data_IF_763385368681
#
_entry.id   IF_763385368681
#
_cell.length_a   1.000
_cell.length_b   1.000
_cell.length_c   1.000
_cell.angle_alpha   90.00
_cell.angle_beta   90.00
_cell.angle_gamma   90.00
#
_symmetry.space_group_name_H-M   'P 1'
#
loop_
_entity.id
_entity.type
_entity.pdbx_description
1 polymer ?
#
# COMPACT_ATOMS: atom_id res chain seq x y z
N UNK A 1 -7.35 6.53 -16.76
CA UNK A 1 -7.67 5.29 -17.45
C UNK A 1 -8.95 5.22 -18.03
N UNK A 2 -9.29 4.82 -19.03
CA UNK A 2 -10.99 4.84 -19.68
C UNK A 2 -11.46 4.03 -19.00
N UNK A 3 -13.10 4.18 -18.65
CA UNK A 3 -13.84 2.98 -18.40
C UNK A 3 -13.47 1.57 -18.96
N UNK A 4 -13.40 1.79 -20.66
CA UNK A 4 -13.29 0.33 -21.27
C UNK A 4 -12.21 -0.18 -20.80
N UNK A 5 -10.79 0.38 -20.41
CA UNK A 5 -9.93 -0.37 -19.61
C UNK A 5 -10.00 -1.47 -18.53
N UNK A 6 -11.03 -0.40 -17.21
CA UNK A 6 -11.21 -1.20 -16.45
C UNK A 6 -12.22 -2.14 -16.64
N UNK A 7 -13.58 -2.19 -17.46
CA UNK A 7 -14.16 -3.16 -17.83
C UNK A 7 -13.54 -4.45 -18.50
N UNK A 8 -12.87 -4.44 -19.11
CA UNK A 8 -12.28 -5.23 -19.86
C UNK A 8 -11.26 -6.10 -18.72
N UNK A 9 -10.59 -5.33 -17.71
CA UNK A 9 -9.78 -5.95 -16.92
C UNK A 9 -10.92 -6.23 -15.31
N UNK A 10 -12.33 -5.96 -15.45
CA UNK A 10 -12.88 -6.62 -14.86
C UNK A 10 -13.52 -7.87 -15.11
N UNK A 11 -13.54 -8.27 -16.91
CA UNK A 11 -14.24 -9.45 -17.19
C UNK A 11 -13.01 -10.53 -17.14
N UNK A 12 -11.98 -10.02 -17.18
CA UNK A 12 -10.57 -10.99 -17.06
C UNK A 12 -10.86 -11.41 -15.79
N UNK A 13 -10.82 -10.39 -14.80
CA UNK A 13 -10.81 -10.71 -13.14
C UNK A 13 -11.76 -11.46 -12.73
N UNK A 14 -13.03 -11.65 -13.49
CA UNK A 14 -14.21 -12.46 -13.00
C UNK A 14 -13.68 -13.83 -13.54
N UNK A 15 -13.14 -13.67 -14.95
CA UNK A 15 -13.12 -15.13 -15.55
C UNK A 15 -11.66 -15.91 -14.56
N UNK A 16 -11.19 -15.56 -13.98
CA UNK A 16 -9.65 -15.44 -13.19
C UNK A 16 -10.09 -15.89 -11.41
N UNK A 17 -11.47 -15.55 -11.02
CA UNK A 17 -11.52 -15.31 -9.91
C UNK A 17 -11.17 -14.85 -9.24
N UNK A 18 -10.62 -13.10 -9.45
CA UNK A 18 -10.00 -12.59 -9.29
C UNK A 18 -10.19 -11.06 -9.11
N UNK A 19 -11.86 -10.76 -8.74
CA UNK A 19 -12.37 -9.67 -9.22
C UNK A 19 -11.78 -8.59 -8.04
N UNK A 20 -11.16 -8.34 -7.12
CA UNK A 20 -10.27 -7.24 -5.96
C UNK A 20 -9.25 -7.20 -6.71
N UNK A 21 -8.80 -7.46 -7.79
CA UNK A 21 -7.35 -7.08 -8.46
C UNK A 21 -7.75 -6.04 -9.80
N UNK A 22 -9.20 -6.01 -10.07
CA UNK A 22 -9.17 -5.39 -11.31
C UNK A 22 -8.79 -3.68 -10.95
N UNK A 23 -8.37 -3.39 -10.39
CA UNK A 23 -7.43 -1.70 -10.47
C UNK A 23 -5.88 -1.74 -10.26
N UNK A 24 -5.38 -3.17 -9.37
CA UNK A 24 -4.25 -2.92 -9.75
C UNK A 24 -3.65 -3.50 -11.14
N UNK A 25 -4.26 -4.75 -12.07
CA UNK A 25 -4.30 -4.52 -12.98
C UNK A 25 -4.02 -3.66 -13.98
N UNK A 26 -4.45 -1.90 -13.72
CA UNK A 26 -3.83 -0.83 -14.28
C UNK A 26 -2.40 -1.16 -14.10
N UNK A 27 -1.54 -1.28 -13.04
CA UNK A 27 -0.12 -1.11 -13.29
C UNK A 27 0.67 -2.38 -13.29
N UNK A 28 -0.15 -3.73 -13.07
CA UNK A 28 0.17 -5.09 -13.15
C UNK A 28 0.29 -5.45 -15.09
N UNK A 29 0.93 -4.49 -15.82
CA UNK A 29 1.19 -4.88 -17.74
C UNK A 29 1.40 -6.41 -17.50
N UNK A 30 2.50 -7.26 -16.82
CA UNK A 30 2.64 -8.39 -17.31
C UNK A 30 1.27 -9.25 -16.85
N UNK A 31 0.95 -10.33 -18.16
CA UNK A 31 0.13 -11.36 -17.95
C UNK A 31 0.56 -12.34 -16.94
N UNK A 32 1.80 -13.10 -16.58
CA UNK A 32 2.32 -13.74 -15.37
C UNK A 32 2.03 -12.80 -13.71
N UNK A 33 1.97 -11.43 -13.86
CA UNK A 33 1.40 -11.01 -12.74
C UNK A 33 -0.01 -10.98 -12.23
N UNK A 34 -0.53 -10.91 -13.77
CA UNK A 34 -2.36 -10.29 -13.08
C UNK A 34 -2.41 -12.47 -13.09
N UNK A 35 -2.17 -13.47 -13.56
CA UNK A 35 -2.15 -14.84 -13.49
C UNK A 35 -1.62 -14.58 -12.27
N UNK A 36 -0.38 -14.66 -11.55
CA UNK A 36 -0.22 -14.69 -10.15
C UNK A 36 -1.11 -13.85 -9.09
N UNK A 37 -1.01 -13.13 -9.39
CA UNK A 37 -1.51 -11.60 -8.68
C UNK A 37 -0.57 -11.15 -7.65
N UNK A 38 0.27 -11.18 -8.27
CA UNK A 38 1.63 -10.49 -7.40
C UNK A 38 2.05 -9.70 -8.65
N UNK A 39 3.01 -8.20 -8.29
CA UNK A 39 3.66 -7.18 -8.84
C UNK A 39 4.89 -8.20 -9.26
N UNK A 40 5.74 -8.34 -10.61
CA UNK A 40 6.87 -8.90 -10.85
C UNK A 40 7.96 -7.57 -10.79
N UNK A 41 7.27 -6.71 -11.92
CA UNK A 41 8.13 -5.49 -12.49
C UNK A 41 7.86 -4.06 -11.77
N UNK A 42 8.62 -3.46 -12.05
CA UNK A 42 8.45 -1.97 -11.93
C UNK A 42 7.44 -1.05 -13.06
N UNK A 43 6.06 -0.55 -12.33
CA UNK A 43 5.33 0.75 -13.27
C UNK A 43 5.40 1.76 -12.79
N UNK A 44 5.20 2.13 -13.84
CA UNK A 44 5.99 4.23 -13.42
C UNK A 44 4.24 4.89 -14.07
N UNK A 45 3.61 5.44 -13.47
CA UNK A 45 2.37 6.44 -13.24
C UNK A 45 2.17 7.58 -13.41
N UNK A 46 1.67 8.67 -14.12
CA UNK A 46 1.84 10.22 -13.54
C UNK A 46 0.36 10.44 -13.27
N UNK A 47 -0.01 10.60 -12.00
CA UNK A 47 -0.63 11.51 -10.75
C UNK A 47 -0.39 12.82 -10.84
N UNK A 48 -1.85 13.62 -11.16
CA UNK A 48 -1.49 14.88 -11.07
C UNK A 48 -2.45 15.32 -9.96
N UNK A 49 -2.11 15.94 -8.62
CA UNK A 49 -2.72 16.80 -8.00
C UNK A 49 -3.02 17.95 -8.12
N UNK A 50 -4.10 18.70 -7.47
CA UNK A 50 -4.02 20.63 -7.48
C UNK A 50 -2.69 21.23 -6.91
N UNK A 51 -1.82 20.44 -6.22
CA UNK A 51 -0.47 21.59 -5.96
C UNK A 51 0.52 20.46 -6.66
N UNK A 52 0.69 19.14 -7.05
CA UNK A 52 1.84 18.87 -7.43
C UNK A 52 1.40 17.67 -8.63
N UNK A 53 2.76 17.14 -9.41
CA UNK A 53 2.55 16.38 -10.31
C UNK A 53 3.70 15.33 -9.69
N UNK A 54 2.84 13.93 -9.37
CA UNK A 54 3.25 12.68 -8.77
C UNK A 54 3.81 11.63 -9.99
N UNK A 55 5.24 11.58 -9.75
CA UNK A 55 5.71 10.06 -10.45
C UNK A 55 5.16 8.78 -9.43
N UNK A 56 4.53 7.64 -9.64
CA UNK A 56 3.98 6.77 -8.52
C UNK A 56 5.19 5.81 -9.16
N UNK A 57 5.60 5.08 -8.45
CA UNK A 57 6.51 4.09 -8.81
C UNK A 57 5.80 2.70 -7.91
N UNK A 58 4.93 2.00 -8.99
CA UNK A 58 4.76 0.66 -8.22
C UNK A 58 6.09 -0.31 -8.24
N UNK A 59 5.86 -0.91 -6.80
CA UNK A 59 7.11 -1.67 -6.75
C UNK A 59 6.93 -3.01 -6.20
N UNK A 60 7.31 -3.99 -6.63
CA UNK A 60 6.79 -5.45 -6.39
C UNK A 60 7.34 -5.61 -4.91
N UNK A 61 6.33 -6.08 -4.23
CA UNK A 61 6.43 -6.47 -2.89
C UNK A 61 6.58 -8.00 -2.51
N UNK A 62 6.80 -8.94 -3.29
CA UNK A 62 7.29 -10.36 -3.20
C UNK A 62 9.13 -10.32 -3.25
N UNK A 63 9.47 -11.12 -1.84
CA UNK A 63 10.68 -11.20 -2.19
C UNK A 63 11.34 -12.03 -3.17
N UNK A 64 11.00 -12.85 -3.77
CA UNK A 64 11.54 -12.80 -5.17
C UNK A 64 11.67 -11.69 -6.12
N UNK A 65 11.37 -10.85 -6.08
CA UNK A 65 11.40 -9.13 -6.75
C UNK A 65 12.20 -8.26 -6.25
N UNK A 66 12.83 -8.27 -5.05
CA UNK A 66 13.28 -7.59 -4.48
C UNK A 66 14.65 -6.57 -4.90
N UNK A 67 15.06 -7.26 -5.74
CA UNK A 67 16.19 -6.06 -6.38
C UNK A 67 14.77 -4.88 -7.75
N UNK A 68 13.78 -5.30 -7.65
CA UNK A 68 13.57 -4.42 -8.72
C UNK A 68 12.89 -3.52 -7.43
N UNK A 69 12.33 -3.73 -6.27
CA UNK A 69 11.99 -3.10 -5.27
C UNK A 69 13.26 -2.21 -4.94
N UNK A 70 13.68 -2.60 -4.70
CA UNK A 70 15.23 -1.67 -4.26
C UNK A 70 15.47 -0.50 -5.48
N UNK A 71 15.67 -0.97 -6.68
CA UNK A 71 15.56 -0.32 -7.89
C UNK A 71 14.87 1.28 -7.68
N UNK A 72 13.45 0.60 -7.48
CA UNK A 72 12.10 1.68 -7.42
C UNK A 72 12.17 2.48 -6.39
N UNK A 73 12.84 1.70 -5.31
CA UNK A 73 12.96 2.59 -3.84
C UNK A 73 13.83 3.61 -3.79
N UNK A 74 15.01 3.39 -4.53
CA UNK A 74 16.36 3.94 -4.54
C UNK A 74 15.94 5.43 -5.50
N UNK A 75 14.68 5.09 -6.64
CA UNK A 75 14.72 6.76 -6.90
C UNK A 75 13.84 7.53 -6.77
N UNK A 76 13.30 7.18 -5.55
CA UNK A 76 11.52 7.91 -4.93
C UNK A 76 12.26 9.20 -4.06
N UNK A 77 11.59 9.81 -4.54
CA UNK A 77 11.62 11.32 -2.89
C UNK A 77 10.93 10.66 -1.47
N UNK A 78 10.07 10.27 -1.57
CA UNK A 78 9.16 9.39 -0.66
C UNK A 78 8.40 8.24 -0.85
N UNK A 79 7.93 7.09 0.28
CA UNK A 79 7.38 6.11 0.09
C UNK A 79 5.89 6.07 0.86
N UNK A 80 5.27 5.24 0.06
CA UNK A 80 3.94 5.23 1.05
C UNK A 80 4.01 3.49 1.41
N UNK A 81 4.07 3.09 2.41
CA UNK A 81 3.76 1.28 3.11
C UNK A 81 2.46 1.03 3.28
N UNK A 82 2.34 0.45 2.06
CA UNK A 82 0.60 0.03 2.66
C UNK A 82 1.00 -1.18 3.45
N UNK A 83 0.25 -1.59 4.59
CA UNK A 83 0.50 -3.09 5.29
C UNK A 83 -1.67 -3.63 5.85
N UNK A 84 -1.72 -4.91 5.65
CA UNK A 84 -2.89 -5.37 5.78
C UNK A 84 -3.31 -4.81 7.51
N UNK A 85 -4.71 -4.29 7.95
CA UNK A 85 -5.17 -4.29 9.21
C UNK A 85 -5.92 -6.44 9.25
N UNK A 86 -5.86 -6.46 8.42
CA UNK A 86 -6.55 -8.10 8.31
C UNK A 86 -5.76 -8.87 9.38
N UNK A 87 -6.37 -9.67 10.22
CA UNK A 87 -5.97 -10.67 11.19
C UNK A 87 -4.81 -11.72 10.36
N UNK A 88 -3.86 -11.72 11.22
CA UNK A 88 -2.99 -13.23 10.44
C UNK A 88 -2.09 -12.49 8.89
N UNK A 89 -2.75 -11.69 8.50
CA UNK A 89 -2.21 -10.88 7.38
C UNK A 89 -0.82 -9.78 8.02
N UNK A 90 -1.26 -9.15 8.71
CA UNK A 90 -0.33 -8.28 9.05
C UNK A 90 0.99 -8.44 10.47
N UNK A 91 0.54 -9.70 10.79
CA UNK A 91 1.35 -9.96 11.83
C UNK A 91 2.30 -11.18 11.20
N UNK A 92 1.48 -12.18 9.89
CA UNK A 92 2.91 -12.65 8.99
C UNK A 92 3.95 -11.59 7.98
N UNK A 93 3.36 -10.23 7.67
CA UNK A 93 4.42 -9.34 7.21
C UNK A 93 5.03 -8.31 8.28
N UNK A 94 4.74 -8.75 9.57
CA UNK A 94 6.11 -7.99 10.45
C UNK A 94 6.45 -8.66 11.54
N UNK A 95 6.64 -10.16 11.26
CA UNK A 95 7.56 -11.07 12.04
C UNK A 95 8.91 -10.89 11.81
N UNK A 96 9.90 -11.11 12.19
CA UNK A 96 10.95 -11.34 11.69
C UNK A 96 11.47 -12.40 10.41
N UNK A 97 11.62 -11.76 9.24
CA UNK A 97 11.78 -12.26 8.32
C UNK A 97 10.36 -12.03 7.48
N UNK A 98 9.43 -10.94 7.94
CA UNK A 98 8.17 -10.57 6.73
C UNK A 98 8.39 -10.18 6.07
N UNK A 99 7.96 -9.61 5.18
CA UNK A 99 7.87 -8.89 4.12
C UNK A 99 8.32 -7.38 4.01
N UNK A 100 7.09 -6.68 4.89
CA UNK A 100 7.07 -5.78 5.33
C UNK A 100 8.13 -4.83 6.72
N UNK A 101 8.98 -5.90 7.57
CA UNK A 101 9.86 -5.30 8.01
C UNK A 101 10.96 -5.56 6.77
N UNK A 102 11.54 -6.37 5.88
CA UNK A 102 12.52 -5.97 5.12
C UNK A 102 12.28 -4.38 4.06
N UNK A 103 10.81 -4.38 3.78
CA UNK A 103 10.91 -3.03 2.63
C UNK A 103 10.72 -1.94 3.59
N UNK A 104 10.88 -1.57 4.75
CA UNK A 104 10.80 -0.53 5.65
C UNK A 104 12.29 -0.73 6.27
N UNK A 105 12.86 -1.78 6.08
CA UNK A 105 14.69 -1.63 6.38
C UNK A 105 15.09 -1.34 5.01
N UNK A 106 15.03 -1.77 3.91
CA UNK A 106 15.48 -1.23 2.53
C UNK A 106 15.06 0.11 2.43
N UNK A 107 13.70 0.43 2.62
CA UNK A 107 13.48 1.89 2.40
C UNK A 107 14.54 3.07 3.14
N UNK A 108 14.47 2.64 4.35
CA UNK A 108 15.49 3.46 5.46
C UNK A 108 17.12 3.29 4.70
N UNK A 109 17.67 2.36 4.25
CA UNK A 109 18.56 2.21 4.29
C UNK A 109 19.06 2.98 2.52
N UNK A 110 18.01 3.00 1.73
CA UNK A 110 18.37 3.51 0.63
C UNK A 110 18.06 4.94 0.61
N UNK A 111 17.80 5.65 2.03
CA UNK A 111 17.92 6.88 2.30
C UNK A 111 16.51 7.64 2.00
N UNK A 112 15.58 6.40 1.62
CA UNK A 112 13.91 7.00 1.41
C UNK A 112 13.47 7.93 3.70
N UNK A 113 13.49 8.85 3.33
CA UNK A 113 13.23 9.56 4.68
C UNK A 113 12.05 10.44 4.75
N UNK A 114 10.79 10.61 3.85
CA UNK A 114 9.60 10.84 4.16
C UNK A 114 8.85 9.61 3.61
N UNK A 115 7.90 9.17 5.05
CA UNK A 115 7.44 7.56 4.82
C UNK A 115 5.87 8.22 5.22
N UNK A 116 4.74 7.95 4.94
CA UNK A 116 3.50 7.73 4.83
C UNK A 116 3.34 6.07 5.38
N UNK A 117 2.52 5.78 6.35
CA UNK A 117 2.07 4.29 6.13
C UNK A 117 0.27 3.94 6.16
N UNK A 118 0.08 3.35 5.10
CA UNK A 118 -1.05 3.33 4.95
C UNK A 118 -1.98 1.67 5.26
N UNK A 119 -2.45 2.01 6.05
CA UNK A 119 -2.99 0.72 6.81
C UNK A 119 -4.58 0.66 6.49
N UNK A 120 -4.13 -0.77 5.30
CA UNK A 120 -5.32 -0.91 4.33
C UNK A 120 -5.98 -2.10 4.93
N UNK A 121 -7.24 -2.14 4.22
CA UNK A 121 -8.10 -3.47 4.16
C UNK A 121 -9.30 -3.48 5.77
N UNK A 122 -9.16 -1.92 6.01
CA UNK A 122 -10.39 -1.68 6.76
C UNK A 122 -11.95 -2.15 6.61
N UNK A 123 -11.84 -2.57 5.65
CA UNK A 123 -13.07 -3.13 5.07
C UNK A 123 -13.48 -4.89 5.42
N UNK A 124 -12.15 -5.11 5.29
CA UNK A 124 -12.26 -6.54 5.84
C UNK A 124 -12.53 -6.77 7.14
N UNK A 125 -13.69 -8.17 6.74
CA UNK A 125 -14.96 -8.40 8.26
C UNK A 125 -14.28 -9.12 9.51
N UNK A 126 -12.90 -8.88 9.46
CA UNK A 126 -12.07 -9.67 10.50
C UNK A 126 -11.66 -8.24 11.32
N UNK A 127 -11.81 -7.16 10.48
CA UNK A 127 -11.11 -5.52 10.92
C UNK A 127 -12.58 -4.53 11.33
N UNK A 128 -13.46 -4.56 10.33
CA UNK A 128 -14.80 -3.90 10.28
C UNK A 128 -14.49 -2.33 10.92
N UNK A 129 -13.88 -2.02 10.09
CA UNK A 129 -13.50 -0.50 10.31
C UNK A 129 -12.76 -0.41 11.65
N UNK A 130 -12.70 -0.92 12.64
CA UNK A 130 -12.17 -0.76 13.78
C UNK A 130 -11.40 0.04 14.27
N UNK A 131 -11.70 1.07 15.22
CA UNK A 131 -10.29 2.00 15.52
C UNK A 131 -9.24 1.31 16.44
N UNK A 132 -9.91 0.41 17.44
CA UNK A 132 -8.73 -0.81 17.95
C UNK A 132 -8.27 -1.40 17.61
N UNK A 133 -8.66 -1.97 15.98
CA UNK A 133 -7.23 -2.89 15.23
C UNK A 133 -6.25 -1.48 14.26
N UNK A 134 -6.80 -0.52 14.13
CA UNK A 134 -5.81 0.42 13.26
C UNK A 134 -5.38 1.14 14.86
N UNK A 135 -5.27 0.85 15.80
CA UNK A 135 -4.26 1.74 16.96
C UNK A 135 -3.54 -0.21 17.15
N UNK A 136 -4.30 -0.55 17.60
CA UNK A 136 -2.96 -2.11 17.20
C UNK A 136 -2.28 -1.99 16.06
N UNK A 137 -2.47 -1.96 15.04
CA UNK A 137 -1.49 -2.36 13.87
C UNK A 137 -0.46 -1.01 14.44
N UNK A 138 -0.73 0.24 14.25
CA UNK A 138 -0.09 1.18 14.18
C UNK A 138 1.00 1.52 15.22
N UNK A 139 0.45 0.96 16.24
CA UNK A 139 1.22 0.80 17.75
C UNK A 139 2.42 -0.39 17.05
N UNK A 140 2.25 -1.57 16.67
CA UNK A 140 3.47 -2.65 16.37
C UNK A 140 4.22 -1.52 14.95
N UNK A 141 3.63 -0.82 14.34
CA UNK A 141 4.46 -0.42 13.19
C UNK A 141 5.35 1.01 13.48
N UNK A 142 5.10 1.57 14.62
CA UNK A 142 5.53 2.27 15.21
C UNK A 142 6.86 1.80 15.84
N UNK A 143 6.91 0.38 16.83
CA UNK A 143 7.58 0.18 17.00
C UNK A 143 8.95 -0.73 16.18
N UNK A 144 8.14 -1.08 14.88
CA UNK A 144 8.71 -1.39 14.02
C UNK A 144 9.88 -1.12 13.21
N UNK A 145 9.44 0.83 12.81
CA UNK A 145 10.16 1.66 11.81
C UNK A 145 10.90 2.52 12.94
N UNK A 146 10.72 2.52 14.26
CA UNK A 146 11.66 3.14 15.62
C UNK A 146 12.93 2.34 15.21
N UNK A 147 13.00 0.85 14.97
CA UNK A 147 13.90 -0.51 15.01
C UNK A 147 14.88 -0.44 13.91
N UNK A 148 13.88 0.21 12.96
CA UNK A 148 14.68 0.25 10.98
C UNK A 148 15.61 1.79 11.01
N UNK A 149 15.41 2.62 12.25
CA UNK A 149 16.02 3.99 12.38
C UNK A 149 15.14 5.48 11.48
N UNK A 150 13.60 5.07 11.71
CA UNK A 150 12.58 5.94 11.70
C UNK A 150 12.48 6.72 12.33
N UNK A 151 11.93 8.10 11.98
CA UNK A 151 11.53 8.56 13.44
C UNK A 151 9.83 8.19 13.46
N UNK A 152 9.11 8.04 14.28
CA UNK A 152 7.89 7.43 14.14
C UNK A 152 7.28 8.94 14.04
N UNK A 153 7.54 9.93 14.99
CA UNK A 153 6.81 11.50 15.40
C UNK A 153 6.66 11.81 14.00
N UNK A 154 6.76 12.07 12.56
CA UNK A 154 7.08 12.40 11.46
C UNK A 154 6.09 11.26 10.45
N UNK A 155 6.00 10.57 11.02
CA UNK A 155 5.10 9.32 10.03
C UNK A 155 3.89 9.91 10.12
N UNK A 156 3.24 9.80 9.35
CA UNK A 156 1.77 10.08 9.45
C UNK A 156 1.20 8.21 8.88
N UNK A 157 0.22 7.47 9.97
CA UNK A 157 -0.18 6.58 9.67
C UNK A 157 -2.04 6.99 9.34
N UNK A 158 -2.37 6.05 8.25
CA UNK A 158 -3.78 6.72 7.46
C UNK A 158 -4.26 5.15 7.54
N UNK A 159 -5.15 4.81 7.92
CA UNK A 159 -6.66 3.86 7.65
C UNK A 159 -7.16 4.15 6.31
N UNK A 160 -6.92 3.36 6.13
CA UNK A 160 -7.26 2.63 4.27
C UNK A 160 -8.28 1.49 4.32
N UNK A 161 -9.00 1.89 3.07
CA UNK A 161 -9.39 0.87 2.10
C UNK A 161 -9.12 0.93 0.70
N UNK A 162 -7.97 0.14 0.03
CA UNK A 162 -8.08 0.13 -1.56
C UNK A 162 -9.35 0.03 -2.32
N UNK A 163 -10.02 -1.15 -1.53
CA UNK A 163 -11.26 -1.71 -2.45
C UNK A 163 -12.43 -0.51 -2.18
N UNK A 164 -12.79 -0.20 -1.76
CA UNK A 164 -13.83 1.09 -1.38
C UNK A 164 -13.25 2.68 -1.96
N UNK A 165 -11.88 2.97 -1.67
CA UNK A 165 -11.25 4.25 -1.88
C UNK A 165 -11.39 4.89 -1.07
N UNK A 166 -11.75 4.20 0.41
CA UNK A 166 -11.84 5.30 1.68
C UNK A 166 -10.71 5.85 1.93
N UNK A 167 -10.35 6.90 2.77
CA UNK A 167 -8.99 7.64 3.02
C UNK A 167 -7.79 7.67 1.97
N UNK A 168 -7.74 7.52 0.64
CA UNK A 168 -7.33 7.52 -0.44
C UNK A 168 -7.08 8.87 -1.47
N UNK A 169 -8.49 9.25 -1.11
CA UNK A 169 -8.63 10.87 -2.19
C UNK A 169 -9.68 11.77 -1.23
N UNK A 170 -10.98 10.82 -1.21
CA UNK A 170 -11.82 11.22 0.25
C UNK A 170 -11.92 10.52 1.33
N UNK A 171 -12.43 12.05 2.36
CA UNK A 171 -12.16 11.10 3.23
C UNK A 171 -13.15 10.09 3.93
N UNK A 172 -13.01 9.17 4.12
CA UNK A 172 -13.96 8.00 5.03
C UNK A 172 -15.23 8.31 5.81
N UNK A 173 -16.38 8.01 5.38
CA UNK A 173 -17.42 8.35 6.47
C UNK A 173 -17.98 7.01 7.59
N UNK A 174 -17.20 6.31 6.80
CA UNK A 174 -17.11 4.81 7.99
C UNK A 174 -16.20 4.92 9.37
N UNK A 175 -15.07 5.76 9.13
CA UNK A 175 -14.23 5.82 10.31
C UNK A 175 -14.26 7.30 10.81
N UNK A 176 -15.12 7.72 11.50
CA UNK A 176 -15.66 9.00 11.82
C UNK A 176 -14.70 9.59 12.83
N UNK A 177 -13.84 7.92 13.78
CA UNK A 177 -12.84 8.43 14.68
C UNK A 177 -11.33 9.04 14.15
N UNK A 178 -11.30 8.64 12.80
CA UNK A 178 -10.24 9.35 11.94
C UNK A 178 -10.47 10.62 11.58
N UNK A 179 -9.47 11.51 12.47
CA UNK A 179 -9.61 12.95 11.97
C UNK A 179 -8.08 13.64 10.91
N UNK A 180 -7.11 12.28 10.68
CA UNK A 180 -5.93 12.82 9.92
C UNK A 180 -6.38 13.05 8.41
N UNK A 181 -5.17 13.16 8.05
CA UNK A 181 -5.09 13.52 6.20
C UNK A 181 -5.57 12.10 5.35
N UNK A 182 -5.90 12.60 3.91
CA UNK A 182 -6.18 11.12 3.01
C UNK A 182 -4.53 10.75 2.66
N UNK A 183 -4.43 10.02 2.20
CA UNK A 183 -3.33 9.03 1.44
C UNK A 183 -2.78 10.65 0.25
N UNK A 184 -3.62 10.98 -0.24
CA UNK A 184 -2.88 12.48 -1.21
C UNK A 184 -2.74 13.39 -0.70
N UNK A 185 -3.35 13.59 0.47
CA UNK A 185 -3.11 15.04 1.32
C UNK A 185 -2.05 15.03 2.46
N UNK A 186 -1.62 14.04 2.28
CA UNK A 186 -0.47 13.24 3.07
C UNK A 186 1.17 13.46 2.32
#
# INVERSE_FOLDING_TARGET
ISEKVIRDFEEEAKALGKESFKYAWVLDKLKEERERGLTIDLAFYKLESSKHFFTVIDSPGHRDFIKNMVTGASQADGAVIFISAKRGEYEAGTNPGGQTREHAFLASTLGVTQLVVAINKMDDATVDWAEGRYEEVKDGMTRLLKQVGYNPDKIQFIPTSGWTGDNLFNKSEKMDWYKGPTVLEA
#
